data_IF_431481814140
#
_entry.id   IF_431481814140
#
_cell.length_a   1.000
_cell.length_b   1.000
_cell.length_c   1.000
_cell.angle_alpha   90.00
_cell.angle_beta   90.00
_cell.angle_gamma   90.00
#
_symmetry.space_group_name_H-M   'P 1'
#
loop_
_entity.id
_entity.type
_entity.pdbx_description
1 polymer ?
#
# COMPACT_ATOMS: atom_id res chain seq x y z
N UNK A 1 -32.21 -14.56 10.37
CA UNK A 1 -31.60 -13.81 11.21
C UNK A 1 -30.81 -15.11 11.83
N UNK A 2 -29.27 -15.45 10.98
CA UNK A 2 -28.47 -16.10 11.87
C UNK A 2 -28.14 -15.65 13.20
N UNK A 3 -28.03 -16.34 14.48
CA UNK A 3 -27.13 -15.91 15.94
C UNK A 3 -25.70 -15.78 15.72
N UNK A 4 -25.35 -13.87 15.43
CA UNK A 4 -23.77 -14.38 15.21
C UNK A 4 -22.96 -15.00 16.85
N UNK A 5 -23.81 -15.96 17.59
CA UNK A 5 -22.84 -16.45 18.52
C UNK A 5 -23.45 -18.17 18.68
N UNK A 6 -24.26 -18.39 17.33
CA UNK A 6 -24.62 -19.76 17.37
C UNK A 6 -23.56 -20.87 17.07
N UNK A 7 -23.44 -21.78 17.81
CA UNK A 7 -22.70 -23.11 17.65
C UNK A 7 -22.22 -23.66 16.38
N UNK A 8 -23.39 -23.14 15.27
CA UNK A 8 -23.18 -23.60 13.79
C UNK A 8 -22.56 -23.14 13.25
N UNK A 9 -22.16 -21.42 13.60
CA UNK A 9 -21.51 -20.92 12.83
C UNK A 9 -20.26 -20.24 13.58
N UNK A 10 -19.81 -20.79 14.58
CA UNK A 10 -19.02 -20.40 15.61
C UNK A 10 -16.83 -21.02 14.81
N UNK A 11 -17.85 -22.05 14.30
CA UNK A 11 -16.69 -23.09 13.66
C UNK A 11 -15.90 -22.29 12.69
N UNK A 12 -16.76 -21.68 11.49
CA UNK A 12 -16.73 -21.15 10.32
C UNK A 12 -16.09 -19.60 10.88
N UNK A 13 -16.38 -18.73 12.07
CA UNK A 13 -15.39 -17.75 12.55
C UNK A 13 -13.69 -18.41 12.51
N UNK A 14 -13.70 -19.26 13.55
CA UNK A 14 -12.64 -19.67 14.41
C UNK A 14 -11.49 -20.26 12.93
N UNK A 15 -12.03 -20.92 12.10
CA UNK A 15 -11.09 -21.04 11.12
C UNK A 15 -11.25 -20.07 10.25
N UNK A 16 -12.00 -19.29 10.52
CA UNK A 16 -11.79 -18.19 9.30
C UNK A 16 -10.46 -16.81 9.49
N UNK A 17 -10.93 -16.93 10.95
CA UNK A 17 -9.90 -16.16 11.83
C UNK A 17 -8.25 -17.10 11.56
N UNK A 18 -7.96 -18.18 11.46
CA UNK A 18 -6.58 -19.06 10.91
C UNK A 18 -6.66 -18.51 9.67
N UNK A 19 -7.57 -18.69 8.95
CA UNK A 19 -7.18 -18.93 7.43
C UNK A 19 -6.85 -17.36 6.67
N UNK A 20 -7.53 -16.18 7.61
CA UNK A 20 -7.18 -14.74 7.91
C UNK A 20 -6.16 -14.46 7.99
N UNK A 21 -5.07 -15.20 9.34
CA UNK A 21 -3.82 -14.99 9.20
C UNK A 21 -2.89 -15.90 8.30
N UNK A 22 -3.50 -16.72 7.83
CA UNK A 22 -2.76 -17.53 6.43
C UNK A 22 -2.66 -16.47 5.36
N UNK A 23 -3.48 -15.87 4.75
CA UNK A 23 -3.77 -15.08 4.02
C UNK A 23 -2.75 -13.50 4.43
N UNK A 24 -2.90 -13.33 5.23
CA UNK A 24 -2.13 -11.91 5.31
C UNK A 24 -0.70 -12.35 5.59
N UNK A 25 -0.12 -13.47 5.89
CA UNK A 25 0.81 -14.08 5.96
C UNK A 25 1.61 -14.19 4.37
N UNK A 26 0.54 -14.06 3.48
CA UNK A 26 1.10 -15.27 2.00
C UNK A 26 1.01 -13.21 1.42
N UNK A 27 0.50 -12.59 1.66
CA UNK A 27 0.38 -11.30 1.33
C UNK A 27 1.70 -10.66 1.73
N UNK A 28 2.16 -10.58 3.10
CA UNK A 28 3.39 -10.14 2.79
C UNK A 28 4.42 -10.88 2.49
N UNK A 29 4.61 -12.11 2.28
CA UNK A 29 5.82 -12.97 1.88
C UNK A 29 5.90 -12.30 0.43
N UNK A 30 4.43 -12.23 -0.68
CA UNK A 30 4.60 -11.75 -2.02
C UNK A 30 4.87 -10.82 -2.21
N UNK A 31 4.34 -9.60 -0.89
CA UNK A 31 4.17 -8.00 -1.41
C UNK A 31 5.48 -7.35 -1.11
N UNK A 32 6.59 -8.06 -0.43
CA UNK A 32 7.66 -7.15 0.61
C UNK A 32 8.94 -6.81 -0.57
N UNK A 33 8.37 -7.79 -1.99
CA UNK A 33 9.44 -7.43 -2.24
C UNK A 33 9.14 -6.47 -3.43
N UNK A 34 7.99 -5.61 -3.41
CA UNK A 34 7.66 -4.76 -4.03
C UNK A 34 8.20 -3.56 -3.88
N UNK A 35 7.85 -3.30 -2.09
CA UNK A 35 8.17 -2.24 -1.89
C UNK A 35 9.95 -2.22 -1.56
N UNK A 36 10.39 -2.75 -1.15
CA UNK A 36 12.30 -3.29 -1.02
C UNK A 36 12.80 -3.98 -1.49
N UNK A 37 12.50 -3.93 -2.36
CA UNK A 37 13.60 -4.78 -4.12
C UNK A 37 14.66 -4.25 -4.16
N UNK A 38 14.22 -2.75 -4.35
CA UNK A 38 14.89 -1.76 -4.87
C UNK A 38 16.16 -1.23 -3.93
N UNK A 39 15.67 -1.53 -2.99
CA UNK A 39 16.47 -0.78 -1.34
C UNK A 39 17.32 -2.02 -1.04
N UNK A 40 16.98 -3.19 -0.90
CA UNK A 40 17.99 -4.61 -1.03
C UNK A 40 18.79 -4.49 -2.19
N UNK A 41 18.24 -4.79 -3.56
CA UNK A 41 19.14 -4.65 -4.23
C UNK A 41 20.16 -3.75 -4.68
N UNK A 42 19.58 -2.30 -4.06
CA UNK A 42 20.72 -1.30 -4.02
C UNK A 42 22.02 -1.64 -3.13
N UNK A 43 21.77 -2.25 -1.98
CA UNK A 43 22.57 -2.60 -1.09
C UNK A 43 22.24 -1.45 -0.30
N UNK A 44 21.45 -0.56 -0.08
CA UNK A 44 21.07 0.17 1.00
C UNK A 44 20.84 -0.19 1.95
N UNK A 45 19.80 -1.11 1.96
CA UNK A 45 19.24 -2.35 3.22
C UNK A 45 19.51 -3.50 2.83
N UNK A 46 20.40 -4.53 4.15
CA UNK A 46 20.09 -5.68 4.36
C UNK A 46 18.59 -6.54 4.54
N UNK A 47 18.24 -7.61 4.04
CA UNK A 47 17.24 -8.21 3.85
C UNK A 47 16.54 -8.07 5.27
N UNK A 48 17.32 -8.37 6.15
CA UNK A 48 16.87 -8.32 7.52
C UNK A 48 16.19 -7.17 7.84
N UNK A 49 16.85 -5.81 7.65
CA UNK A 49 16.33 -4.54 7.40
C UNK A 49 15.31 -4.50 7.22
N UNK A 50 15.16 -4.64 6.07
CA UNK A 50 14.54 -4.94 5.20
C UNK A 50 12.77 -5.48 5.74
N UNK A 51 12.91 -6.45 5.98
CA UNK A 51 11.50 -7.21 6.70
C UNK A 51 11.63 -6.44 7.92
N UNK A 52 12.40 -6.11 8.94
CA UNK A 52 11.88 -5.49 10.18
C UNK A 52 11.00 -4.06 9.81
N UNK A 53 11.47 -3.23 8.75
CA UNK A 53 11.20 -1.87 7.87
C UNK A 53 9.53 -2.45 7.50
N UNK A 54 9.23 -3.13 6.96
CA UNK A 54 8.47 -4.43 6.45
C UNK A 54 7.06 -4.11 7.19
N UNK A 55 7.36 -4.91 8.47
CA UNK A 55 6.28 -5.30 9.35
C UNK A 55 5.85 -3.71 9.94
N UNK A 56 6.86 -3.17 10.58
CA UNK A 56 6.39 -1.89 11.00
C UNK A 56 5.40 -0.84 9.91
N UNK A 57 5.82 -0.78 8.73
CA UNK A 57 5.13 -0.21 7.80
C UNK A 57 3.89 -0.89 7.05
N UNK A 58 3.81 -2.03 6.87
CA UNK A 58 2.59 -2.97 6.40
C UNK A 58 1.65 -2.57 7.51
N UNK A 59 1.97 -2.84 8.97
CA UNK A 59 0.91 -2.93 9.55
C UNK A 59 0.19 -1.93 9.43
N UNK A 60 1.14 -0.39 10.00
CA UNK A 60 0.99 0.70 10.35
C UNK A 60 -0.16 0.86 9.17
N UNK A 61 0.43 0.67 8.00
CA UNK A 61 -0.81 1.18 6.65
C UNK A 61 -1.76 0.32 6.69
N UNK A 62 -2.09 -1.15 7.24
CA UNK A 62 -3.24 -1.87 7.32
C UNK A 62 -3.92 -1.34 8.16
N UNK A 63 -3.76 -0.78 9.42
CA UNK A 63 -4.73 0.10 10.64
C UNK A 63 -5.31 1.13 9.78
N UNK A 64 -4.13 2.10 9.30
CA UNK A 64 -4.42 3.68 8.75
C UNK A 64 -5.08 3.87 7.95
N UNK A 65 -5.37 2.71 6.36
CA UNK A 65 -5.63 2.67 5.06
C UNK A 65 -7.08 1.79 4.42
N UNK A 66 -6.28 0.36 5.32
CA UNK A 66 -6.86 -0.87 5.02
C UNK A 66 -8.61 -0.67 4.64
N UNK A 67 -8.83 0.21 5.72
CA UNK A 67 -10.38 -0.27 5.88
C UNK A 67 -11.12 0.05 4.73
N UNK A 68 -10.94 1.04 3.52
CA UNK A 68 -11.75 1.96 2.65
C UNK A 68 -11.50 0.59 1.48
N UNK A 69 -10.57 -0.69 1.26
CA UNK A 69 -9.82 -1.33 0.45
C UNK A 69 -10.76 -2.45 0.86
N UNK A 70 -10.97 -2.81 2.55
CA UNK A 70 -11.42 -3.79 3.02
C UNK A 70 -13.29 -3.67 2.44
N UNK A 71 -14.07 -2.28 2.59
CA UNK A 71 -15.22 -2.21 2.73
C UNK A 71 -15.69 -2.20 0.95
N UNK A 72 -14.86 -1.90 0.20
CA UNK A 72 -15.36 -2.15 -1.09
C UNK A 72 -15.01 -4.03 -1.38
N UNK A 73 -13.97 -4.74 -0.80
CA UNK A 73 -14.40 -6.05 -1.07
C UNK A 73 -15.42 -6.76 0.10
N UNK A 74 -16.05 -6.51 0.74
CA UNK A 74 -16.81 -6.89 1.82
C UNK A 74 -18.53 -6.31 1.04
N UNK A 75 -18.65 -5.16 0.00
CA UNK A 75 -20.09 -4.56 -0.16
C UNK A 75 -19.82 -3.85 -1.50
N UNK A 76 -18.44 -3.52 -1.97
CA UNK A 76 -18.49 -2.87 -2.96
C UNK A 76 -18.96 -3.90 -4.84
N UNK A 77 -18.33 -5.04 -4.65
CA UNK A 77 -18.07 -6.28 -5.71
C UNK A 77 -19.09 -7.09 -5.71
N UNK A 78 -19.90 -7.32 -4.60
CA UNK A 78 -21.07 -8.03 -4.28
C UNK A 78 -22.40 -7.44 -4.02
N UNK A 79 -23.80 -7.87 -4.51
CA UNK A 79 -24.62 -7.14 -4.04
C UNK A 79 -25.02 -7.87 -3.08
N UNK A 80 -24.93 -7.35 -1.94
CA UNK A 80 -24.95 -8.02 -0.66
C UNK A 80 -26.71 -8.30 -0.34
N UNK A 81 -27.44 -7.48 -0.78
CA UNK A 81 -29.05 -7.59 -1.27
C UNK A 81 -29.48 -8.86 -1.38
N UNK A 82 -29.03 -9.84 -2.42
CA UNK A 82 -29.36 -11.02 -2.56
C UNK A 82 -29.35 -12.19 -1.88
N UNK A 83 -28.27 -11.54 -0.68
CA UNK A 83 -28.17 -12.65 0.36
C UNK A 83 -28.93 -12.56 1.94
N UNK A 84 -30.28 -11.43 1.92
CA UNK A 84 -30.35 -11.04 3.35
C UNK A 84 -30.93 -11.81 3.76
N UNK A 85 -31.80 -13.24 3.02
CA UNK A 85 -32.65 -14.49 3.74
C UNK A 85 -31.37 -15.61 3.59
N UNK A 86 -30.18 -15.39 2.84
CA UNK A 86 -28.87 -16.28 2.92
C UNK A 86 -27.97 -16.27 3.70
N UNK A 87 -27.81 -15.73 4.30
CA UNK A 87 -26.42 -15.04 5.22
C UNK A 87 -26.01 -16.01 5.46
N UNK A 88 -26.09 -16.95 5.87
CA UNK A 88 -25.17 -18.51 6.13
C UNK A 88 -23.58 -18.92 4.83
N UNK A 89 -25.11 -18.66 3.44
CA UNK A 89 -24.12 -18.98 2.21
C UNK A 89 -23.20 -17.61 1.98
N UNK A 90 -23.42 -16.52 2.39
CA UNK A 90 -22.83 -15.68 2.15
C UNK A 90 -21.45 -15.89 3.16
N UNK A 91 -21.75 -16.02 4.31
CA UNK A 91 -20.55 -16.41 5.48
C UNK A 91 -19.55 -17.51 4.97
N UNK A 92 -20.09 -18.55 4.15
CA UNK A 92 -19.51 -19.93 3.61
C UNK A 92 -19.04 -19.51 2.19
N UNK A 93 -19.57 -18.62 1.37
CA UNK A 93 -18.73 -18.38 0.12
C UNK A 93 -17.62 -16.77 0.60
N UNK A 94 -18.02 -16.11 1.33
CA UNK A 94 -16.71 -15.37 1.89
C UNK A 94 -15.15 -16.57 2.66
N UNK A 95 -15.76 -17.14 3.44
CA UNK A 95 -14.84 -18.45 3.99
C UNK A 95 -14.27 -18.68 2.67
N UNK A 96 -14.74 -19.45 1.54
CA UNK A 96 -14.09 -20.11 0.61
C UNK A 96 -13.30 -19.13 -0.58
N UNK A 97 -13.74 -17.96 -0.27
CA UNK A 97 -13.10 -16.60 -1.14
C UNK A 97 -11.94 -16.65 -0.44
N UNK A 98 -11.38 -16.49 1.48
CA UNK A 98 -10.74 -16.32 2.21
C UNK A 98 -9.53 -17.73 1.41
N UNK A 99 -9.75 -18.88 1.07
CA UNK A 99 -9.33 -20.25 1.47
C UNK A 99 -8.88 -19.90 -0.19
N UNK A 100 -9.87 -19.38 -0.78
CA UNK A 100 -9.54 -19.70 -2.37
C UNK A 100 -8.44 -18.75 -2.63
N UNK A 101 -8.48 -17.78 -2.24
CA UNK A 101 -7.28 -16.38 -2.15
C UNK A 101 -5.39 -16.87 -1.38
N UNK A 102 -6.07 -17.80 -0.13
CA UNK A 102 -4.66 -17.71 0.63
C UNK A 102 -3.92 -18.94 -0.59
N UNK A 103 -4.53 -19.97 -0.78
CA UNK A 103 -3.90 -20.97 -2.02
C UNK A 103 -3.31 -20.96 -3.06
N UNK A 104 -4.16 -19.71 -3.71
CA UNK A 104 -3.35 -19.10 -4.87
C UNK A 104 -2.17 -17.76 -4.45
N UNK A 105 -2.03 -17.48 -3.32
CA UNK A 105 -1.46 -16.71 -3.09
C UNK A 105 0.29 -17.50 -2.21
N UNK A 106 -0.06 -18.57 -1.72
CA UNK A 106 0.58 -19.33 -1.51
C UNK A 106 1.56 -20.04 -2.07
N UNK A 107 0.89 -20.63 -3.08
CA UNK A 107 1.34 -21.51 -4.23
C UNK A 107 2.21 -20.55 -5.05
N UNK A 108 1.53 -19.24 -5.38
CA UNK A 108 2.61 -18.46 -6.57
C UNK A 108 3.68 -17.83 -5.57
N UNK A 109 3.35 -17.51 -4.25
CA UNK A 109 5.23 -17.30 -3.17
C UNK A 109 5.88 -18.42 -3.29
N UNK A 110 5.27 -19.62 -3.39
CA UNK A 110 6.41 -20.75 -3.78
C UNK A 110 7.04 -21.18 -4.39
N UNK A 111 6.30 -21.26 -5.52
CA UNK A 111 6.43 -21.08 -7.18
C UNK A 111 7.43 -20.23 -7.37
N UNK A 112 7.73 -19.04 -6.53
CA UNK A 112 8.40 -17.60 -6.54
C UNK A 112 8.02 -16.47 -7.56
N UNK A 113 7.05 -16.68 -8.06
CA UNK A 113 5.71 -16.08 -8.60
C UNK A 113 4.98 -14.68 -8.48
N UNK A 114 5.45 -13.77 -8.66
CA UNK A 114 5.21 -12.05 -8.03
C UNK A 114 3.42 -12.08 -9.15
N UNK A 115 2.50 -12.11 -8.15
CA UNK A 115 1.23 -12.28 -8.44
C UNK A 115 0.25 -11.49 -7.40
N UNK A 116 -0.73 -11.05 -7.92
CA UNK A 116 -1.67 -9.81 -7.67
C UNK A 116 -2.43 -10.74 -6.77
N UNK A 117 -2.43 -10.03 -4.92
CA UNK A 117 -3.28 -10.45 -4.12
C UNK A 117 -4.75 -10.14 -4.55
N UNK A 118 -4.96 -8.98 -4.84
CA UNK A 118 -6.19 -8.24 -5.37
C UNK A 118 -6.95 -8.82 -5.93
N UNK A 119 -6.14 -9.45 -7.75
CA UNK A 119 -6.73 -10.67 -8.41
C UNK A 119 -6.94 -11.72 -7.53
N UNK A 120 -6.25 -12.10 -6.94
CA UNK A 120 -7.01 -13.27 -6.18
C UNK A 120 -8.11 -13.37 -5.34
N UNK A 121 -8.33 -12.00 -4.40
CA UNK A 121 -9.60 -12.03 -3.94
C UNK A 121 -10.90 -11.57 -4.44
N UNK A 122 -10.79 -10.58 -5.56
CA UNK A 122 -11.36 -10.34 -6.42
C UNK A 122 -12.14 -11.57 -7.04
N UNK A 123 -11.45 -12.19 -7.74
CA UNK A 123 -11.45 -13.27 -8.15
C UNK A 123 -12.06 -14.28 -7.80
N UNK A 124 -11.81 -14.57 -6.22
CA UNK A 124 -12.34 -15.66 -5.51
C UNK A 124 -13.52 -15.40 -4.85
N UNK A 125 -14.08 -14.15 -4.74
CA UNK A 125 -15.40 -13.76 -4.43
C UNK A 125 -15.95 -13.58 -5.59
N UNK A 126 -15.65 -13.28 -6.85
CA UNK A 126 -16.72 -13.55 -8.22
C UNK A 126 -17.17 -14.90 -8.27
N UNK A 127 -15.44 -15.49 -7.85
CA UNK A 127 -16.31 -17.00 -8.57
C UNK A 127 -16.54 -17.77 -7.64
N UNK A 128 -17.03 -17.52 -5.95
CA UNK A 128 -18.21 -18.01 -4.90
C UNK A 128 -19.46 -17.07 -5.64
N UNK A 129 -19.53 -15.86 -5.88
CA UNK A 129 -20.94 -15.44 -6.06
C UNK A 129 -21.84 -15.96 -7.30
N UNK A 130 -21.28 -15.73 -8.49
CA UNK A 130 -21.39 -16.75 -9.24
C UNK A 130 -21.57 -18.29 -9.20
N UNK A 131 -21.20 -19.11 -8.42
CA UNK A 131 -22.01 -20.53 -7.86
C UNK A 131 -22.93 -20.22 -6.99
N UNK A 132 -23.19 -19.20 -6.16
CA UNK A 132 -24.43 -19.12 -5.36
C UNK A 132 -25.34 -18.65 -6.27
N UNK A 133 -25.44 -17.19 -6.77
CA UNK A 133 -26.00 -16.54 -7.19
C UNK A 133 -26.00 -16.13 -9.00
N UNK A 134 -25.31 -16.67 -9.56
CA UNK A 134 -25.55 -16.51 -10.72
C UNK A 134 -24.91 -14.98 -10.57
N UNK A 135 -25.23 -14.33 -12.08
CA UNK A 135 -25.11 -13.12 -12.14
C UNK A 135 -25.43 -11.95 -11.53
N UNK A 136 -26.59 -11.94 -10.94
CA UNK A 136 -27.25 -11.22 -10.40
C UNK A 136 -26.49 -10.75 -8.31
N UNK A 137 -25.92 -11.89 -8.51
CA UNK A 137 -24.47 -12.22 -7.03
C UNK A 137 -24.04 -10.56 -7.25
N UNK A 138 -23.02 -10.45 -8.65
CA UNK A 138 -22.14 -9.25 -8.97
C UNK A 138 -23.00 -8.04 -9.14
N UNK A 139 -22.11 -7.30 -8.81
CA UNK A 139 -21.94 -5.47 -9.00
C UNK A 139 -21.16 -5.58 -10.44
N UNK A 140 -21.42 -5.36 -11.31
CA UNK A 140 -20.71 -5.77 -12.56
C UNK A 140 -20.49 -4.01 -13.27
N UNK A 141 -21.17 -3.20 -12.99
CA UNK A 141 -20.74 -1.78 -12.79
C UNK A 141 -19.19 -1.35 -12.38
N UNK A 142 -19.23 -1.94 -10.59
CA UNK A 142 -18.00 -1.82 -9.34
C UNK A 142 -16.98 -2.81 -10.14
N UNK A 143 -17.40 -3.82 -10.57
CA UNK A 143 -16.28 -4.88 -11.07
C UNK A 143 -15.43 -3.98 -12.18
N UNK A 144 -16.80 -3.15 -13.05
CA UNK A 144 -15.68 -2.95 -14.26
C UNK A 144 -15.19 -1.97 -14.03
N UNK A 145 -15.54 -1.17 -13.00
CA UNK A 145 -14.11 0.07 -12.50
C UNK A 145 -13.32 -0.49 -12.15
N UNK A 146 -13.31 -1.66 -11.49
CA UNK A 146 -11.95 -2.51 -10.80
C UNK A 146 -10.57 -2.83 -11.62
N UNK A 147 -11.59 -3.21 -12.42
CA UNK A 147 -10.88 -4.05 -14.05
C UNK A 147 -9.92 -2.82 -14.53
N UNK A 148 -10.94 -1.89 -14.75
CA UNK A 148 -10.59 -0.63 -15.73
C UNK A 148 -9.20 0.24 -14.65
N UNK A 149 -9.24 0.01 -13.40
CA UNK A 149 -8.32 0.44 -12.56
C UNK A 149 -7.06 -0.06 -12.81
N UNK A 150 -6.97 -1.88 -12.94
CA UNK A 150 -5.83 -2.52 -13.49
C UNK A 150 -4.92 -1.85 -14.57
N UNK A 151 -5.56 -1.56 -15.66
CA UNK A 151 -4.73 -1.30 -16.62
C UNK A 151 -4.53 0.36 -16.25
N UNK A 152 -5.04 1.49 -16.00
CA UNK A 152 -5.09 2.78 -15.39
C UNK A 152 -3.67 2.87 -14.67
N UNK A 153 -3.66 2.06 -13.78
CA UNK A 153 -2.64 2.43 -12.44
C UNK A 153 -1.51 2.09 -12.91
N UNK A 154 -0.95 1.02 -13.41
CA UNK A 154 0.35 0.67 -14.11
C UNK A 154 0.47 1.48 -14.99
N UNK A 155 -0.20 2.40 -16.21
CA UNK A 155 0.20 3.19 -17.10
C UNK A 155 0.45 4.44 -16.23
N UNK A 156 -0.54 5.01 -15.46
CA UNK A 156 0.13 6.20 -14.68
C UNK A 156 1.36 5.67 -14.36
N UNK A 157 1.53 4.96 -13.05
CA UNK A 157 2.44 4.82 -12.60
C UNK A 157 3.93 4.93 -13.47
N UNK A 158 3.80 4.24 -14.36
CA UNK A 158 4.80 4.59 -15.37
C UNK A 158 5.20 5.50 -16.16
N UNK A 159 4.05 6.57 -16.28
CA UNK A 159 4.13 7.47 -16.94
C UNK A 159 4.62 8.88 -15.72
N UNK A 160 4.30 8.76 -14.66
CA UNK A 160 4.76 8.94 -13.29
C UNK A 160 6.59 8.78 -12.95
N UNK A 161 6.47 7.88 -12.97
CA UNK A 161 8.08 7.01 -13.17
C UNK A 161 8.59 7.86 -13.81
N UNK A 162 8.70 7.24 -14.89
CA UNK A 162 9.64 8.11 -16.12
C UNK A 162 9.71 9.86 -15.78
N UNK A 163 8.49 10.17 -15.91
CA UNK A 163 8.44 11.84 -15.53
C UNK A 163 9.48 12.21 -14.42
N UNK A 164 9.41 11.64 -13.35
CA UNK A 164 9.80 12.11 -12.06
C UNK A 164 11.59 11.75 -12.39
N UNK A 165 12.05 10.21 -13.06
CA UNK A 165 13.30 9.79 -13.31
C UNK A 165 13.41 11.08 -14.48
N UNK A 166 13.41 11.41 -15.22
CA UNK A 166 13.72 12.53 -16.35
C UNK A 166 13.90 13.80 -15.49
N UNK A 167 13.10 14.29 -14.49
CA UNK A 167 13.37 15.57 -13.88
C UNK A 167 14.93 15.23 -12.92
N UNK A 168 14.44 13.97 -12.55
CA UNK A 168 16.21 13.70 -11.40
C UNK A 168 17.28 13.51 -12.04
N UNK A 169 17.50 13.06 -13.42
CA UNK A 169 18.42 12.93 -14.43
C UNK A 169 18.86 14.63 -14.47
N UNK A 170 17.65 15.12 -14.94
CA UNK A 170 17.83 16.68 -15.59
C UNK A 170 18.27 17.56 -14.31
N UNK A 171 17.80 17.49 -13.28
CA UNK A 171 18.35 18.78 -12.19
C UNK A 171 18.89 18.19 -10.96
N UNK A 172 19.48 16.77 -11.22
CA UNK A 172 20.52 16.40 -10.01
C UNK A 172 21.49 15.57 -10.54
N UNK A 173 21.02 14.74 -11.69
CA UNK A 173 22.16 13.48 -12.38
C UNK A 173 23.18 14.67 -13.50
N UNK A 174 22.71 15.33 -14.26
CA UNK A 174 23.62 16.02 -14.72
C UNK A 174 23.93 17.46 -14.69
N UNK A 175 23.83 17.54 -13.15
CA UNK A 175 24.23 19.11 -13.04
C UNK A 175 25.45 18.81 -12.82
N UNK A 176 26.52 20.26 -12.49
CA UNK A 176 28.25 20.30 -12.47
C UNK A 176 28.45 19.78 -10.99
N UNK A 177 27.76 19.67 -9.85
CA UNK A 177 27.66 18.62 -8.93
C UNK A 177 26.18 18.26 -8.59
N UNK A 178 26.46 16.69 -9.12
CA UNK A 178 25.45 16.05 -8.39
C UNK A 178 25.32 15.72 -7.34
N UNK A 179 26.61 15.57 -6.22
CA UNK A 179 26.54 15.33 -5.18
C UNK A 179 25.72 16.57 -4.25
N UNK A 180 26.24 18.09 -4.73
CA UNK A 180 25.74 18.71 -3.80
C UNK A 180 24.40 19.01 -4.18
N UNK A 181 23.87 18.82 -5.64
CA UNK A 181 22.23 18.51 -5.96
C UNK A 181 21.69 17.41 -4.80
N UNK A 182 22.10 16.04 -5.13
CA UNK A 182 21.31 15.29 -4.58
C UNK A 182 21.22 15.78 -2.86
N UNK A 183 21.83 15.96 -2.17
CA UNK A 183 21.44 16.47 -0.96
C UNK A 183 20.11 17.95 -0.76
N UNK A 184 20.79 18.56 -1.94
CA UNK A 184 19.67 19.67 -1.87
C UNK A 184 18.47 19.16 -1.75
N UNK A 185 18.61 18.08 -2.86
CA UNK A 185 17.04 17.97 -2.77
C UNK A 185 16.48 17.02 -2.04
N UNK A 186 17.02 16.48 -0.66
CA UNK A 186 16.31 15.85 -0.10
C UNK A 186 15.24 16.07 1.07
N UNK A 187 15.61 17.31 0.98
CA UNK A 187 14.01 17.64 2.04
C UNK A 187 13.04 17.74 1.23
N UNK A 188 13.25 18.47 -0.23
CA UNK A 188 11.91 18.26 -1.00
C UNK A 188 11.53 17.02 -1.37
N UNK A 189 12.78 15.98 -1.89
CA UNK A 189 11.75 14.43 -1.86
C UNK A 189 11.23 13.73 -0.55
N UNK A 190 11.72 14.16 0.83
CA UNK A 190 11.18 13.62 2.29
C UNK A 190 10.20 13.83 2.27
N UNK A 191 10.12 15.79 2.22
CA UNK A 191 9.01 16.40 2.46
C UNK A 191 7.42 16.43 1.70
N UNK A 192 7.65 16.24 0.54
CA UNK A 192 6.52 15.77 -0.73
C UNK A 192 6.05 14.06 -0.37
N UNK A 193 7.23 12.96 0.00
CA UNK A 193 6.57 11.91 0.29
C UNK A 193 6.01 12.15 1.89
N UNK A 194 6.21 12.76 2.96
CA UNK A 194 5.30 12.96 4.07
C UNK A 194 4.00 13.74 3.69
N UNK A 195 3.95 14.78 2.97
CA UNK A 195 2.89 15.48 2.68
C UNK A 195 1.50 14.61 2.05
N UNK A 196 2.36 13.67 0.75
CA UNK A 196 1.49 13.18 -0.15
C UNK A 196 0.81 11.66 1.13
N UNK A 197 1.52 10.67 2.04
CA UNK A 197 1.33 10.11 2.71
C UNK A 197 0.06 10.23 3.73
N UNK A 198 0.41 11.86 4.68
CA UNK A 198 -0.11 11.73 5.50
C UNK A 198 -1.77 12.60 4.70
N UNK A 199 -1.46 12.93 3.99
CA UNK A 199 -2.60 13.65 3.19
C UNK A 199 -3.57 12.06 2.89
N UNK A 200 -3.11 11.46 2.29
CA UNK A 200 -3.88 9.83 1.99
C UNK A 200 -4.35 9.72 3.52
N UNK A 201 -3.53 9.23 4.49
CA UNK A 201 -4.02 8.89 6.00
C UNK A 201 -5.02 9.23 6.09
N UNK A 202 -5.00 10.95 6.21
CA UNK A 202 -5.65 11.78 6.99
C UNK A 202 -7.23 11.97 5.93
N UNK A 203 -7.16 11.75 4.78
CA UNK A 203 -8.68 11.97 3.28
C UNK A 203 -8.90 10.76 3.56
N UNK A 204 -8.00 9.48 3.48
CA UNK A 204 -8.55 8.30 3.06
C UNK A 204 -8.71 7.32 4.20
N UNK A 205 -8.13 7.70 5.01
CA UNK A 205 -7.71 6.88 6.26
C UNK A 205 -9.23 6.13 6.95
N UNK A 206 -9.22 5.17 7.84
CA UNK A 206 -9.92 4.77 8.69
C UNK A 206 -10.86 5.52 9.38
N UNK A 207 -12.29 5.24 9.07
CA UNK A 207 -13.55 6.13 9.65
C UNK A 207 -13.57 5.37 10.87
N UNK A 208 -12.88 3.88 11.42
CA UNK A 208 -12.93 3.85 13.09
C UNK A 208 -12.03 5.19 13.57
N UNK A 209 -11.05 5.57 13.07
CA UNK A 209 -9.96 6.67 13.67
C UNK A 209 -10.40 7.92 13.79
N UNK A 210 -11.96 8.07 13.28
CA UNK A 210 -12.63 9.37 13.36
C UNK A 210 -11.53 10.28 11.84
N UNK A 211 -11.05 10.29 10.94
CA UNK A 211 -10.39 10.63 10.09
C UNK A 211 -11.22 11.20 9.43
N UNK A 212 -12.82 10.90 8.91
CA UNK A 212 -13.69 11.24 8.26
C UNK A 212 -14.80 12.38 8.71
N UNK A 213 -14.01 13.12 9.86
CA UNK A 213 -14.62 14.10 10.41
C UNK A 213 -14.01 15.65 10.07
N UNK A 214 -12.70 15.12 9.48
CA UNK A 214 -11.53 16.10 9.53
C UNK A 214 -12.32 17.17 8.03
N UNK A 215 -12.33 18.91 7.81
CA UNK A 215 -12.56 19.05 6.76
C UNK A 215 -11.17 19.12 5.71
N UNK A 216 -11.36 19.55 4.33
CA UNK A 216 -10.19 19.16 3.37
C UNK A 216 -9.63 20.26 3.75
N UNK A 217 -10.12 21.19 4.03
CA UNK A 217 -8.99 22.26 4.53
C UNK A 217 -7.86 21.76 5.97
N UNK A 218 -8.65 21.63 7.05
CA UNK A 218 -7.36 20.56 7.84
C UNK A 218 -6.83 19.50 7.30
N UNK A 219 -7.27 18.51 6.70
CA UNK A 219 -6.55 17.34 5.82
C UNK A 219 -4.88 18.24 5.05
N UNK A 220 -5.35 19.65 4.59
CA UNK A 220 -4.55 20.23 3.92
C UNK A 220 -3.81 21.13 4.57
N UNK A 221 -4.04 21.80 5.78
CA UNK A 221 -3.43 22.51 6.80
C UNK A 221 -2.26 21.35 7.44
N UNK A 222 -2.78 20.22 7.75
CA UNK A 222 -2.06 19.24 8.46
C UNK A 222 -0.85 18.42 7.39
N UNK A 223 -1.26 18.09 6.19
CA UNK A 223 -0.38 17.62 5.17
C UNK A 223 0.76 18.80 4.81
N UNK A 224 0.70 19.78 4.74
CA UNK A 224 1.47 20.90 4.67
C UNK A 224 2.33 21.04 5.21
N UNK A 225 1.62 21.31 6.66
CA UNK A 225 2.82 21.85 8.16
C UNK A 225 3.17 20.45 8.29
N UNK A 226 2.93 18.96 8.46
CA UNK A 226 3.89 17.98 8.50
C UNK A 226 4.98 17.76 7.55
N UNK A 227 4.43 17.78 5.84
CA UNK A 227 5.35 18.34 5.44
C UNK A 227 6.41 19.10 5.62
N UNK A 228 6.20 20.33 5.22
CA UNK A 228 7.15 21.74 5.95
C UNK A 228 8.03 21.82 6.86
N UNK A 229 7.86 20.95 8.05
CA UNK A 229 8.24 20.52 9.34
C UNK A 229 9.45 19.18 9.16
N UNK A 230 9.36 18.36 8.61
CA UNK A 230 9.78 17.50 7.78
C UNK A 230 11.09 18.14 6.72
N UNK A 231 10.83 18.74 6.04
CA UNK A 231 11.81 19.77 5.28
C UNK A 231 12.76 20.18 5.75
N UNK A 232 12.45 20.91 6.52
CA UNK A 232 13.12 21.63 7.78
C UNK A 232 13.83 21.11 8.40
N UNK A 233 13.59 19.71 8.97
CA UNK A 233 14.20 18.40 10.08
C UNK A 233 15.10 18.05 8.99
N UNK A 234 14.92 17.77 7.86
CA UNK A 234 15.31 17.35 6.72
C UNK A 234 17.06 17.48 6.55
N UNK A 235 16.46 19.34 6.76
CA UNK A 235 17.81 20.41 5.88
C UNK A 235 19.02 20.30 7.31
N UNK A 236 18.03 20.88 8.32
CA UNK A 236 19.36 20.91 9.51
C UNK A 236 19.74 19.65 10.47
N UNK A 237 19.51 18.78 10.07
CA UNK A 237 19.68 17.01 10.65
C UNK A 237 20.28 16.46 9.52
N UNK A 238 19.75 15.48 8.51
CA UNK A 238 19.84 14.72 7.89
C UNK A 238 20.81 14.98 6.98
N UNK A 239 20.58 16.43 6.42
CA UNK A 239 21.74 16.87 5.06
C UNK A 239 22.95 17.15 5.59
N UNK A 240 23.62 18.17 6.85
CA UNK A 240 24.70 17.75 7.12
C UNK A 240 25.25 16.56 7.44
N UNK A 241 24.22 15.60 8.20
CA UNK A 241 24.98 14.26 8.43
C UNK A 241 25.22 13.63 7.48
N UNK A 242 24.69 13.70 6.04
CA UNK A 242 24.88 12.61 4.93
C UNK A 242 26.04 13.44 4.25
N UNK A 243 26.20 14.76 4.60
CA UNK A 243 27.38 15.56 3.77
C UNK A 243 28.86 14.52 4.67
N UNK A 244 28.27 15.14 6.16
CA UNK A 244 29.76 14.34 6.38
C UNK A 244 30.27 13.21 6.45
N UNK A 245 29.21 12.52 6.35
CA UNK A 245 29.27 10.55 6.22
C UNK A 245 29.95 10.59 4.69
N UNK A 246 29.37 11.23 3.65
CA UNK A 246 30.38 11.42 1.99
C UNK A 246 31.38 11.97 2.04
N UNK A 247 31.36 13.22 3.06
CA UNK A 247 32.79 13.57 2.95
C UNK A 247 33.97 13.18 3.90
N UNK A 248 33.26 12.39 4.29
CA UNK A 248 34.49 10.96 5.31
C UNK A 248 34.92 9.46 4.27
N UNK A 249 34.18 9.53 3.65
CA UNK A 249 34.31 8.29 2.78
C UNK A 249 34.81 8.52 1.63
N UNK A 250 34.87 10.19 1.03
CA UNK A 250 35.44 10.33 -0.33
C UNK A 250 36.67 11.17 -0.44
N UNK A 251 36.81 11.62 1.08
CA UNK A 251 37.58 13.05 1.27
C UNK A 251 37.50 13.86 0.47
N UNK A 252 36.55 14.17 -0.13
CA UNK A 252 36.56 15.71 -0.84
C UNK A 252 35.30 16.81 -0.58
N UNK A 253 35.82 17.68 -0.19
CA UNK A 253 34.81 18.49 0.09
C UNK A 253 33.56 19.26 -0.48
N UNK A 254 32.28 19.05 0.32
CA UNK A 254 31.09 18.91 -0.57
C UNK A 254 30.78 20.59 -0.51
N UNK A 255 31.36 21.08 -1.35
CA UNK A 255 30.59 22.55 -0.82
C UNK A 255 29.52 23.05 -1.37
N UNK A 256 28.55 23.93 -1.10
CA UNK A 256 27.28 24.47 -1.83
C UNK A 256 27.47 25.52 -2.39
N UNK A 257 28.37 25.99 -2.55
CA UNK A 257 28.95 26.86 -3.61
C UNK A 257 28.72 26.51 -4.98
N UNK A 258 27.19 27.15 -5.13
CA UNK A 258 26.80 27.29 -6.85
C UNK A 258 27.89 27.82 -7.64
N UNK A 259 28.68 27.51 -8.38
CA UNK A 259 29.83 27.82 -9.04
C UNK A 259 28.59 28.46 -10.31
N UNK A 260 29.02 29.95 -10.16
CA UNK A 260 27.85 30.64 -11.42
C UNK A 260 28.45 30.06 -12.69
#
# INVERSE_FOLDING_TARGET
>A
MIDPYSEEVLWIVIIGFIMAFVLAFGLGANDVANSFGTSVGSKVLTVKQACCLATVCEIAGSILLGYKVSDTMRKGILQVNVYDDAEYELLLGMFAALIGSSVMLLGATFLKLPVSATHSIVGATIGFSLVCRGDKGINWKVLGMIVGSWFVSPLLSGVISVSLYLVIRRLILNASDPIARGLLSLPIFYGITIFINVFTIVHEGSSLLYFNRIPLWGVLVLSFGIGALTMVAVWFFLVPFMRKKIEGKFGQPVSFSIAR
#
